data_IF_708791445924
#
_entry.id   IF_708791445924
#
_cell.length_a   1.000
_cell.length_b   1.000
_cell.length_c   1.000
_cell.angle_alpha   90.00
_cell.angle_beta   90.00
_cell.angle_gamma   90.00
#
_symmetry.space_group_name_H-M   'P 1'
#
loop_
_entity.id
_entity.type
_entity.pdbx_description
1 polymer ?
#
# COMPACT_ATOMS: atom_id res chain seq x y z
N UNK A 1 -41.98 -3.49 26.27
CA UNK A 1 -40.85 -4.82 25.74
C UNK A 1 -41.48 -5.98 26.58
N UNK A 2 -42.49 -5.87 27.73
CA UNK A 2 -42.73 -7.30 29.03
C UNK A 2 -44.12 -8.02 28.50
N UNK A 3 -44.47 -7.37 27.44
CA UNK A 3 -46.06 -7.73 27.45
C UNK A 3 -46.61 -8.62 26.39
N UNK A 4 -45.60 -8.40 25.43
CA UNK A 4 -45.44 -9.45 23.91
C UNK A 4 -45.18 -11.21 24.44
N UNK A 5 -44.86 -11.26 25.33
CA UNK A 5 -43.94 -12.45 25.64
C UNK A 5 -45.00 -13.67 26.22
N UNK A 6 -46.41 -12.66 26.95
CA UNK A 6 -47.37 -13.57 27.65
C UNK A 6 -48.57 -14.28 26.92
N UNK A 7 -48.94 -13.45 25.69
CA UNK A 7 -49.94 -14.05 24.95
C UNK A 7 -49.59 -15.16 23.76
N UNK A 8 -48.19 -15.52 23.56
CA UNK A 8 -47.40 -16.43 22.78
C UNK A 8 -47.77 -17.94 23.43
N UNK A 9 -48.06 -17.97 24.76
CA UNK A 9 -47.42 -18.79 25.30
C UNK A 9 -48.34 -19.92 25.81
N UNK A 10 -50.05 -19.27 25.23
CA UNK A 10 -51.28 -20.32 25.53
C UNK A 10 -52.02 -20.80 24.84
N UNK A 11 -51.39 -20.79 23.77
CA UNK A 11 -51.84 -21.94 22.45
C UNK A 11 -51.24 -23.21 22.00
N UNK A 12 -50.43 -23.93 22.61
CA UNK A 12 -49.67 -25.29 22.47
C UNK A 12 -50.61 -26.79 23.16
N UNK A 13 -51.19 -26.58 22.69
CA UNK A 13 -51.65 -28.36 23.00
C UNK A 13 -52.27 -29.27 21.64
N UNK A 14 -52.64 -28.47 20.45
CA UNK A 14 -52.55 -29.14 19.15
C UNK A 14 -52.58 -28.77 17.66
N UNK A 15 -50.95 -28.30 17.56
CA UNK A 15 -50.73 -28.14 16.11
C UNK A 15 -48.97 -28.46 15.48
N UNK A 16 -49.55 -29.45 14.92
CA UNK A 16 -47.76 -29.75 13.94
C UNK A 16 -47.39 -28.86 13.22
N UNK A 17 -48.50 -27.89 12.93
CA UNK A 17 -48.30 -26.86 11.86
C UNK A 17 -47.11 -25.82 12.32
N UNK A 18 -47.56 -25.21 14.00
CA UNK A 18 -46.92 -24.42 14.92
C UNK A 18 -45.26 -24.33 15.00
N UNK A 19 -45.12 -25.63 15.09
CA UNK A 19 -43.42 -25.98 15.15
C UNK A 19 -42.30 -25.61 14.46
N UNK A 20 -43.22 -25.62 13.06
CA UNK A 20 -42.45 -25.55 11.55
C UNK A 20 -42.11 -23.88 11.78
N UNK A 21 -43.39 -23.21 11.72
CA UNK A 21 -43.01 -21.75 11.96
C UNK A 21 -42.13 -21.19 12.90
N UNK A 22 -42.74 -21.69 14.24
CA UNK A 22 -41.54 -21.20 15.34
C UNK A 22 -39.88 -21.90 15.26
N UNK A 23 -39.53 -22.63 14.41
CA UNK A 23 -38.12 -23.33 13.81
C UNK A 23 -37.98 -21.77 13.03
N UNK A 24 -38.72 -21.90 11.98
CA UNK A 24 -38.32 -21.31 10.90
C UNK A 24 -37.83 -19.31 11.33
N UNK A 25 -38.90 -19.20 12.63
CA UNK A 25 -38.48 -17.85 13.00
C UNK A 25 -37.13 -17.91 13.89
N UNK A 26 -37.48 -18.72 14.80
CA UNK A 26 -35.55 -18.97 15.87
C UNK A 26 -34.63 -18.70 14.86
N UNK A 27 -34.61 -19.64 13.18
CA UNK A 27 -33.46 -19.31 12.40
C UNK A 27 -33.51 -18.01 11.86
N UNK A 28 -34.56 -17.09 11.50
CA UNK A 28 -34.79 -15.84 10.86
C UNK A 28 -34.42 -14.88 11.73
N UNK A 29 -34.46 -15.29 13.53
CA UNK A 29 -33.66 -13.91 14.14
C UNK A 29 -32.48 -14.32 14.85
N UNK A 30 -31.68 -15.52 14.13
CA UNK A 30 -30.45 -16.35 14.56
C UNK A 30 -29.43 -15.82 13.30
N UNK A 31 -30.08 -15.50 11.83
CA UNK A 31 -29.54 -15.43 10.63
C UNK A 31 -29.51 -13.36 11.12
N UNK A 32 -30.58 -12.75 11.76
CA UNK A 32 -30.96 -11.61 11.68
C UNK A 32 -29.66 -11.04 13.13
N UNK A 33 -29.44 -11.75 14.18
CA UNK A 33 -28.58 -11.75 14.94
C UNK A 33 -27.07 -11.83 15.21
N UNK A 34 -26.96 -12.73 13.97
CA UNK A 34 -25.32 -13.09 13.25
C UNK A 34 -25.30 -11.79 12.19
N UNK A 35 -25.89 -11.45 11.53
CA UNK A 35 -26.19 -10.42 10.49
C UNK A 35 -25.34 -8.89 11.50
N UNK A 36 -26.18 -8.47 12.40
CA UNK A 36 -25.97 -7.59 13.37
C UNK A 36 -24.22 -7.87 14.04
N UNK A 37 -24.06 -9.07 14.65
CA UNK A 37 -22.63 -9.32 15.22
C UNK A 37 -22.01 -8.90 14.28
N UNK A 38 -21.94 -9.50 12.86
CA UNK A 38 -20.71 -9.33 11.51
C UNK A 38 -20.48 -7.13 12.00
N UNK A 39 -21.46 -6.79 11.50
CA UNK A 39 -21.29 -4.84 11.81
C UNK A 39 -20.38 -5.20 12.63
N UNK A 40 -20.78 -5.36 13.60
CA UNK A 40 -20.30 -4.84 14.96
C UNK A 40 -18.93 -4.76 15.15
N UNK A 41 -18.44 -6.24 14.57
CA UNK A 41 -16.80 -6.57 14.32
C UNK A 41 -16.31 -5.98 13.35
N UNK A 42 -16.85 -5.68 12.66
CA UNK A 42 -16.09 -4.72 11.34
C UNK A 42 -15.88 -3.34 12.07
N UNK A 43 -16.87 -2.66 13.23
CA UNK A 43 -16.54 -1.19 13.75
C UNK A 43 -15.44 -1.14 15.05
N UNK A 44 -15.55 -2.81 15.60
CA UNK A 44 -14.17 -2.73 16.45
C UNK A 44 -12.85 -2.99 15.58
N UNK A 45 -12.68 -3.78 14.96
CA UNK A 45 -11.76 -3.77 14.03
C UNK A 45 -10.99 -2.33 13.54
N UNK A 46 -12.09 -1.52 12.50
CA UNK A 46 -11.73 -0.54 12.57
C UNK A 46 -11.26 0.93 13.31
N UNK A 47 -11.67 0.56 14.51
CA UNK A 47 -11.30 1.41 15.44
C UNK A 47 -9.87 0.98 16.04
N UNK A 48 -9.93 -0.69 16.21
CA UNK A 48 -8.57 -0.93 16.64
C UNK A 48 -7.38 -0.55 16.06
N UNK A 49 -7.99 -0.46 14.60
CA UNK A 49 -6.67 -0.03 13.71
C UNK A 49 -6.36 1.88 13.66
N UNK A 50 -7.23 2.52 14.33
CA UNK A 50 -7.11 4.14 14.58
C UNK A 50 -6.24 4.32 15.49
N UNK A 51 -6.07 3.48 16.30
CA UNK A 51 -5.24 3.50 17.65
C UNK A 51 -3.69 3.03 17.75
N UNK A 52 -3.04 2.24 16.37
CA UNK A 52 -1.83 2.22 16.48
C UNK A 52 -1.02 2.95 16.36
N UNK A 53 -0.37 3.96 17.35
CA UNK A 53 0.55 4.92 16.28
C UNK A 53 1.10 3.71 15.18
N UNK A 54 0.25 4.91 14.15
CA UNK A 54 0.61 4.69 12.68
C UNK A 54 2.46 4.52 12.83
N UNK A 55 3.29 2.97 12.97
CA UNK A 55 4.63 3.26 12.91
C UNK A 55 4.72 3.06 11.06
N UNK A 56 5.46 4.16 10.79
CA UNK A 56 5.46 4.40 9.35
C UNK A 56 6.94 3.84 8.85
N UNK A 57 7.34 3.48 7.62
CA UNK A 57 8.53 3.41 7.10
C UNK A 57 9.08 1.72 7.31
N UNK A 58 8.22 0.79 8.18
CA UNK A 58 8.23 -0.64 8.90
C UNK A 58 7.68 -1.57 8.29
N UNK A 59 7.87 -2.19 8.03
CA UNK A 59 7.67 -3.66 8.04
C UNK A 59 6.50 -3.88 9.06
N UNK A 60 5.15 -4.85 8.88
CA UNK A 60 4.80 -5.15 7.60
C UNK A 60 4.26 -4.52 6.36
N UNK A 61 3.95 -3.30 6.78
CA UNK A 61 3.14 -2.44 5.52
C UNK A 61 3.87 -1.26 5.08
N UNK A 62 5.12 -0.92 5.49
CA UNK A 62 6.09 -0.12 4.78
C UNK A 62 5.25 1.34 4.30
N UNK A 63 4.45 1.37 5.22
CA UNK A 63 3.29 3.48 4.97
C UNK A 63 4.75 4.36 5.18
N UNK A 64 4.17 5.35 4.12
CA UNK A 64 5.14 6.53 4.09
C UNK A 64 5.04 7.15 5.31
N UNK A 65 5.68 7.99 5.70
CA UNK A 65 5.80 8.72 7.13
C UNK A 65 5.18 10.00 6.38
N UNK A 66 5.13 10.17 5.71
CA UNK A 66 5.21 11.70 4.81
C UNK A 66 3.81 11.65 3.62
N UNK A 67 2.89 12.71 3.49
CA UNK A 67 1.92 12.73 2.47
C UNK A 67 2.67 12.58 0.93
N UNK A 68 2.09 12.45 -0.01
CA UNK A 68 2.12 12.33 -1.45
C UNK A 68 2.87 13.24 -2.04
N UNK A 69 2.36 14.76 -1.00
CA UNK A 69 2.33 16.19 -1.76
C UNK A 69 3.69 16.43 -1.38
N UNK A 70 4.00 15.61 0.05
CA UNK A 70 5.25 16.24 0.85
C UNK A 70 6.17 15.65 0.20
N UNK A 71 5.86 14.19 -0.18
CA UNK A 71 7.07 13.18 -1.12
C UNK A 71 7.29 13.53 -2.13
N UNK A 72 6.58 14.05 -3.08
CA UNK A 72 6.60 14.83 -4.32
C UNK A 72 7.38 16.26 -4.61
N UNK A 73 7.18 17.20 -3.42
CA UNK A 73 7.67 18.34 -3.66
C UNK A 73 9.38 17.84 -3.05
N UNK A 74 9.59 16.76 -2.26
CA UNK A 74 11.37 16.68 -1.93
C UNK A 74 11.49 16.26 -3.51
N UNK A 75 11.03 15.12 -3.82
CA UNK A 75 11.70 14.28 -4.95
C UNK A 75 12.02 15.40 -6.06
N UNK A 76 10.75 16.32 -6.47
CA UNK A 76 10.81 17.11 -7.44
C UNK A 76 12.00 18.48 -7.03
N UNK A 77 12.06 18.96 -6.59
CA UNK A 77 13.26 19.63 -5.63
C UNK A 77 14.83 18.91 -5.63
N UNK A 78 14.93 17.88 -5.54
CA UNK A 78 15.91 17.39 -5.83
C UNK A 78 15.88 17.32 -7.22
N UNK A 79 15.34 16.94 -8.21
CA UNK A 79 15.81 16.89 -9.64
C UNK A 79 15.91 18.16 -10.63
N UNK A 80 15.01 19.03 -10.02
CA UNK A 80 15.34 20.30 -10.68
C UNK A 80 16.80 20.73 -10.37
N UNK A 81 17.14 20.77 -8.97
CA UNK A 81 19.17 20.37 -9.46
C UNK A 81 19.78 19.45 -9.95
N UNK A 82 19.33 18.46 -10.42
CA UNK A 82 20.23 17.41 -11.07
C UNK A 82 19.88 16.81 -12.54
N UNK A 83 18.65 17.15 -12.88
CA UNK A 83 18.22 16.61 -14.02
C UNK A 83 17.83 17.84 -14.62
N UNK A 84 18.09 16.91 -16.34
CA UNK A 84 17.56 18.24 -17.58
C UNK A 84 15.90 18.24 -17.40
N UNK A 85 15.02 19.46 -17.96
CA UNK A 85 14.02 19.30 -17.50
C UNK A 85 13.15 18.81 -18.40
N UNK A 86 13.22 17.70 -19.18
CA UNK A 86 12.86 16.44 -19.85
C UNK A 86 12.55 15.10 -18.93
N UNK A 87 13.48 15.38 -17.88
CA UNK A 87 13.40 14.34 -16.77
C UNK A 87 12.80 14.91 -15.52
N UNK A 88 12.42 15.83 -15.61
CA UNK A 88 12.49 16.40 -13.95
C UNK A 88 10.69 16.36 -14.23
N UNK A 89 10.05 16.36 -14.58
CA UNK A 89 8.46 16.00 -14.78
C UNK A 89 7.94 14.50 -14.66
N UNK A 90 9.40 13.74 -14.84
CA UNK A 90 9.10 12.18 -13.74
C UNK A 90 9.73 11.74 -12.45
N UNK A 91 9.80 12.96 -11.43
CA UNK A 91 10.01 13.52 -10.36
C UNK A 91 8.89 13.34 -9.61
N UNK A 92 7.90 12.42 -9.65
CA UNK A 92 6.78 12.34 -8.88
C UNK A 92 6.15 10.80 -8.47
N UNK A 93 6.47 10.48 -7.23
CA UNK A 93 6.08 8.87 -7.08
C UNK A 93 4.56 8.48 -7.30
N UNK A 94 3.68 9.03 -8.09
CA UNK A 94 2.27 8.67 -8.53
C UNK A 94 2.67 8.50 -10.44
N UNK A 95 4.27 9.04 -10.53
CA UNK A 95 4.42 8.18 -12.11
C UNK A 95 3.67 7.15 -12.96
N UNK A 96 3.67 7.15 -13.94
CA UNK A 96 3.38 5.61 -14.43
C UNK A 96 4.13 5.58 -15.35
N UNK A 97 4.25 3.52 -15.48
CA UNK A 97 5.26 3.13 -16.57
C UNK A 97 5.19 3.78 -18.01
N UNK A 98 3.78 4.00 -18.37
CA UNK A 98 3.64 4.87 -19.70
C UNK A 98 4.12 5.75 -19.74
N UNK A 99 4.44 7.10 -18.51
CA UNK A 99 4.82 8.32 -19.00
C UNK A 99 6.34 7.98 -19.04
N UNK A 100 6.49 7.56 -17.85
CA UNK A 100 8.39 7.08 -18.25
C UNK A 100 8.40 6.69 -19.67
N UNK A 101 7.73 5.43 -20.07
CA UNK A 101 8.35 4.85 -21.34
C UNK A 101 8.15 5.76 -22.52
N UNK A 102 7.33 6.79 -22.62
CA UNK A 102 6.96 7.66 -23.51
C UNK A 102 8.04 9.05 -23.52
N UNK A 103 8.57 9.15 -22.12
CA UNK A 103 9.55 10.24 -22.06
C UNK A 103 10.77 9.53 -22.56
N UNK A 104 11.37 8.67 -22.33
CA UNK A 104 12.52 7.73 -22.79
C UNK A 104 12.62 7.51 -24.41
N UNK A 105 11.23 7.07 -25.02
CA UNK A 105 10.83 6.95 -26.86
C UNK A 105 10.49 8.69 -27.11
N UNK A 106 10.44 9.05 -26.45
CA UNK A 106 10.28 11.00 -27.29
C UNK A 106 11.87 11.29 -27.10
N UNK A 107 12.50 11.17 -26.33
CA UNK A 107 13.99 11.35 -26.13
C UNK A 107 13.60 12.63 -25.21
N UNK A 108 12.88 12.76 -24.31
CA UNK A 108 12.61 14.04 -23.46
C UNK A 108 13.95 12.94 -21.74
N UNK A 109 13.80 12.19 -21.85
CA UNK A 109 14.65 11.60 -20.66
C UNK A 109 15.27 10.60 -20.45
N UNK A 110 16.98 10.34 -20.89
CA UNK A 110 17.71 9.37 -21.32
C UNK A 110 17.35 8.34 -20.08
N UNK A 111 18.06 7.21 -20.55
CA UNK A 111 17.75 5.90 -19.71
C UNK A 111 18.70 6.02 -18.75
N UNK A 112 20.09 6.35 -19.16
CA UNK A 112 21.60 6.70 -18.23
C UNK A 112 20.84 8.03 -17.11
N UNK A 113 19.95 8.78 -16.81
CA UNK A 113 19.37 9.34 -15.65
C UNK A 113 18.62 8.46 -14.64
N UNK A 114 18.69 7.31 -14.82
CA UNK A 114 17.60 6.62 -13.96
C UNK A 114 17.98 6.29 -12.98
N UNK A 115 19.81 6.39 -12.20
CA UNK A 115 20.21 6.01 -11.05
C UNK A 115 20.05 7.71 -10.36
N UNK A 116 20.24 8.65 -10.98
CA UNK A 116 20.01 9.72 -10.79
C UNK A 116 18.42 10.41 -10.17
N UNK A 117 17.54 9.41 -10.92
CA UNK A 117 16.05 10.15 -10.29
C UNK A 117 15.86 9.38 -8.97
N UNK A 118 16.35 7.83 -9.12
CA UNK A 118 16.46 6.98 -8.10
C UNK A 118 16.59 7.46 -6.31
N UNK A 119 18.11 8.05 -6.66
CA UNK A 119 18.95 8.83 -6.10
C UNK A 119 17.95 10.00 -5.27
N UNK A 120 17.83 10.47 -6.14
CA UNK A 120 16.47 12.06 -5.51
C UNK A 120 15.17 11.30 -5.12
N UNK A 121 14.73 10.47 -5.84
CA UNK A 121 13.54 9.55 -4.88
C UNK A 121 13.79 8.80 -3.64
N UNK A 122 14.61 8.27 -2.75
CA UNK A 122 15.46 7.74 -1.97
C UNK A 122 15.73 8.91 -1.10
N UNK A 123 15.78 10.27 -1.26
CA UNK A 123 16.49 11.19 -0.46
C UNK A 123 17.69 10.85 0.62
N UNK A 124 18.62 10.36 -0.13
CA UNK A 124 19.74 9.54 0.62
C UNK A 124 19.26 8.28 1.85
N UNK A 125 17.82 8.06 2.02
CA UNK A 125 17.80 7.11 2.58
C UNK A 125 18.18 5.59 2.31
N UNK A 126 18.19 5.20 2.90
CA UNK A 126 18.79 3.29 2.74
C UNK A 126 17.31 2.72 3.13
N UNK A 127 16.96 2.20 1.86
CA UNK A 127 15.58 1.46 2.09
C UNK A 127 15.53 -0.38 1.80
N UNK A 128 17.11 -0.68 1.95
CA UNK A 128 17.36 -2.34 2.09
C UNK A 128 16.29 -2.81 3.05
N UNK A 129 15.79 -3.01 4.11
CA UNK A 129 14.92 -3.48 4.75
C UNK A 129 13.66 -3.69 4.21
N UNK A 130 12.98 -2.23 3.48
CA UNK A 130 12.01 -2.87 2.62
C UNK A 130 12.14 -3.42 1.35
N UNK A 131 13.38 -3.47 0.74
CA UNK A 131 13.71 -4.32 -0.53
C UNK A 131 13.72 -5.27 -0.25
N UNK A 132 14.38 -6.13 0.97
CA UNK A 132 14.85 -7.44 1.55
C UNK A 132 13.01 -7.93 1.83
N UNK A 133 12.60 -7.26 2.42
CA UNK A 133 11.02 -7.35 3.08
C UNK A 133 10.20 -7.64 1.08
N UNK A 134 10.07 -7.01 0.25
CA UNK A 134 9.90 -7.28 -0.87
C UNK A 134 10.36 -8.32 -1.68
N UNK A 135 11.42 -8.66 -1.21
CA UNK A 135 12.01 -9.61 -1.84
C UNK A 135 12.23 -9.33 -3.34
N UNK A 136 13.15 -8.38 -2.90
CA UNK A 136 13.81 -7.56 -4.75
C UNK A 136 14.43 -8.72 -5.55
N UNK A 137 16.11 -9.40 -4.51
CA UNK A 137 16.60 -10.22 -5.26
C UNK A 137 15.47 -10.95 -5.70
N UNK A 138 14.80 -12.05 -4.83
CA UNK A 138 13.93 -13.51 -5.58
C UNK A 138 13.33 -12.72 -6.43
N UNK A 139 12.66 -11.79 -6.64
CA UNK A 139 11.75 -11.60 -7.96
C UNK A 139 12.31 -11.15 -9.23
N UNK A 140 13.31 -10.12 -8.84
CA UNK A 140 14.12 -9.79 -10.15
C UNK A 140 15.50 -9.86 -10.42
N UNK A 141 16.47 -10.20 -9.32
CA UNK A 141 17.86 -11.03 -9.41
C UNK A 141 18.41 -10.11 -8.74
N UNK A 142 19.41 -10.44 -7.46
CA UNK A 142 20.28 -9.32 -7.11
C UNK A 142 20.82 -8.08 -7.22
N UNK A 143 21.48 -8.11 -8.23
CA UNK A 143 21.70 -6.94 -9.04
C UNK A 143 20.64 -5.88 -8.79
N UNK A 144 19.31 -6.11 -8.95
CA UNK A 144 18.36 -5.01 -8.26
C UNK A 144 18.34 -4.39 -7.14
N UNK A 145 19.10 -5.24 -5.96
CA UNK A 145 18.86 -4.67 -5.01
C UNK A 145 19.87 -3.32 -4.62
N UNK A 146 20.59 -2.79 -5.32
CA UNK A 146 21.61 -1.62 -5.60
C UNK A 146 21.03 -0.75 -5.79
N UNK A 147 19.25 -1.06 -6.49
CA UNK A 147 18.34 0.32 -6.81
C UNK A 147 18.14 0.56 -5.45
N UNK A 148 18.17 0.18 -3.96
CA UNK A 148 17.71 -0.03 -2.78
C UNK A 148 18.19 0.89 -2.25
N UNK A 149 20.14 1.11 -2.79
CA UNK A 149 20.76 2.04 -2.08
C UNK A 149 21.35 3.02 -3.19
N UNK A 150 20.60 3.70 -4.23
CA UNK A 150 21.47 3.93 -5.30
C UNK A 150 22.12 5.10 -5.44
N UNK A 151 22.68 5.96 -4.38
CA UNK A 151 23.57 6.66 -4.22
C UNK A 151 24.69 6.17 -3.50
N UNK A 152 25.55 4.83 -3.14
CA UNK A 152 26.00 4.19 -2.54
C UNK A 152 26.56 3.33 -3.92
N UNK A 153 25.64 2.24 -4.14
CA UNK A 153 26.10 0.48 -5.11
C UNK A 153 25.88 1.06 -6.65
N UNK A 154 25.91 2.26 -7.09
CA UNK A 154 25.14 2.23 -8.42
C UNK A 154 25.81 3.65 -8.87
N UNK A 155 27.27 3.43 -9.65
CA UNK A 155 27.95 4.83 -10.32
C UNK A 155 27.07 4.61 -11.71
N UNK A 156 27.05 3.82 -12.55
CA UNK A 156 26.18 3.45 -14.28
C UNK A 156 25.37 2.21 -14.22
N UNK A 157 24.49 2.92 -15.33
CA UNK A 157 23.78 1.78 -15.17
C UNK A 157 23.76 0.79 -16.19
N UNK A 158 23.77 -0.51 -16.44
CA UNK A 158 24.68 -1.70 -17.10
C UNK A 158 23.33 -2.18 -17.56
N UNK A 159 23.62 -3.16 -18.69
CA UNK A 159 22.49 -3.95 -19.57
C UNK A 159 21.66 -4.87 -18.51
N UNK A 160 22.62 -5.42 -17.51
CA UNK A 160 22.07 -6.48 -16.77
C UNK A 160 20.75 -5.53 -15.81
N UNK A 161 20.73 -4.35 -15.36
CA UNK A 161 19.36 -3.77 -14.99
C UNK A 161 18.40 -3.42 -15.34
N UNK A 162 18.38 -3.74 -17.05
CA UNK A 162 17.30 -3.86 -17.41
C UNK A 162 15.83 -4.62 -16.97
N UNK A 163 16.42 -5.90 -16.62
CA UNK A 163 15.19 -6.84 -15.75
C UNK A 163 14.53 -5.94 -14.86
N UNK A 164 15.32 -5.08 -14.07
CA UNK A 164 14.98 -4.06 -12.76
C UNK A 164 13.83 -3.73 -12.83
N UNK A 165 13.28 -3.19 -14.36
CA UNK A 165 12.20 -2.43 -14.48
C UNK A 165 10.64 -3.11 -14.12
N UNK A 166 10.72 -4.31 -14.24
CA UNK A 166 9.57 -5.29 -13.41
C UNK A 166 9.15 -4.57 -11.90
N UNK A 167 10.50 -4.74 -11.15
CA UNK A 167 9.85 -4.27 -9.73
C UNK A 167 9.83 -2.60 -9.58
N UNK A 168 9.50 -1.77 -10.96
CA UNK A 168 10.13 -0.60 -10.16
C UNK A 168 8.97 -0.14 -9.39
N UNK A 169 7.48 -0.16 -9.30
CA UNK A 169 6.99 0.37 -8.52
C UNK A 169 6.74 -0.33 -7.09
N UNK A 170 7.82 -1.44 -6.97
CA UNK A 170 8.03 -2.29 -5.33
C UNK A 170 9.15 -0.99 -5.32
N UNK A 171 10.55 -1.16 -5.95
CA UNK A 171 11.52 0.29 -5.35
C UNK A 171 10.93 1.65 -5.20
N UNK A 172 9.88 2.23 -5.87
CA UNK A 172 9.60 3.61 -5.52
C UNK A 172 8.28 3.84 -4.42
N UNK A 173 7.85 2.51 -3.80
CA UNK A 173 6.74 2.12 -2.87
C UNK A 173 8.78 2.00 -1.95
N UNK A 174 8.94 1.46 -2.17
CA UNK A 174 10.33 1.56 -0.57
C UNK A 174 10.97 2.80 -0.62
N UNK A 175 11.29 3.97 -1.45
CA UNK A 175 11.96 4.86 -1.56
C UNK A 175 11.34 5.96 -0.68
N UNK A 176 9.72 5.99 -0.96
CA UNK A 176 8.70 7.08 -0.45
C UNK A 176 8.55 6.16 0.97
N UNK A 177 8.78 4.98 1.21
CA UNK A 177 8.43 4.83 3.01
C UNK A 177 9.25 4.68 4.03
N UNK A 178 10.67 5.33 3.04
CA UNK A 178 12.34 5.60 4.17
C UNK A 178 11.94 7.33 3.83
N UNK A 179 11.48 7.84 3.09
CA UNK A 179 11.21 9.00 3.85
C UNK A 179 10.77 9.85 5.28
N UNK A 180 11.77 10.70 5.79
CA UNK A 180 11.00 10.92 6.97
C UNK A 180 11.24 12.17 7.37
N UNK A 181 10.10 13.01 8.01
CA UNK A 181 10.31 14.41 8.33
C UNK A 181 11.78 14.54 9.01
N UNK A 182 12.47 15.23 8.77
CA UNK A 182 13.29 15.76 9.57
C UNK A 182 12.65 16.91 10.74
N UNK A 183 12.87 16.33 11.84
CA UNK A 183 12.40 16.70 13.12
C UNK A 183 13.52 17.76 13.49
#
# INVERSE_FOLDING_TARGET
>A
HKNFLKEFLFACEHCIIFTYTCKLFAYFLQIYFQSKQMHFKQSKSYLRLKFRLIICGVAPDFLPCVTLSEANSIFSQCCLNKLPIGCQQLCKYDVTKNEIKEAIVKGLCRITYVVSILACASDGHDNSECCKYKAIAAKSGPQCEAFCRPEIEIKELGMQHLVCQRIFSDLVNCHMSGLKRLT
#
